data_IF_245836894040
#
_entry.id   IF_245836894040
#
_cell.length_a   1.000
_cell.length_b   1.000
_cell.length_c   1.000
_cell.angle_alpha   90.00
_cell.angle_beta   90.00
_cell.angle_gamma   90.00
#
_symmetry.space_group_name_H-M   'P 1'
#
loop_
_entity.id
_entity.type
_entity.pdbx_description
1 polymer ?
#
# COMPACT_ATOMS: atom_id res chain seq x y z
N UNK A 1 -10.09 -8.94 -41.87
CA UNK A 1 -9.47 -8.10 -42.29
C UNK A 1 -10.87 -6.23 -42.24
N UNK A 2 -10.79 -5.88 -41.46
CA UNK A 2 -9.75 -5.08 -40.83
C UNK A 2 -10.81 -3.91 -39.81
N UNK A 3 -10.23 -3.98 -38.68
CA UNK A 3 -9.98 -2.90 -37.40
C UNK A 3 -10.61 -1.52 -37.78
N UNK A 4 -10.95 -1.03 -36.84
CA UNK A 4 -10.13 0.11 -35.93
C UNK A 4 -11.71 1.23 -35.75
N UNK A 5 -11.70 1.94 -35.21
CA UNK A 5 -10.79 2.09 -34.10
C UNK A 5 -12.57 2.81 -32.81
N UNK A 6 -12.61 2.07 -31.85
CA UNK A 6 -13.32 3.13 -31.03
C UNK A 6 -12.56 3.89 -29.81
N UNK A 7 -12.43 5.26 -30.10
CA UNK A 7 -11.65 6.76 -29.13
C UNK A 7 -12.15 6.57 -27.97
N UNK A 8 -11.29 6.06 -26.83
CA UNK A 8 -11.60 6.78 -25.76
C UNK A 8 -10.26 7.26 -24.92
N UNK A 9 -11.17 8.99 -25.28
CA UNK A 9 -9.94 9.40 -24.29
C UNK A 9 -10.45 9.79 -22.89
N UNK A 10 -9.90 8.61 -22.31
CA UNK A 10 -9.35 8.85 -21.01
C UNK A 10 -8.80 9.82 -20.08
N UNK A 11 -9.78 11.02 -19.51
CA UNK A 11 -8.80 12.15 -19.02
C UNK A 11 -8.38 11.45 -17.74
N UNK A 12 -6.75 11.29 -18.02
CA UNK A 12 -6.37 10.88 -16.70
C UNK A 12 -6.45 12.12 -15.43
N UNK A 13 -7.50 12.50 -15.02
CA UNK A 13 -7.57 12.77 -13.75
C UNK A 13 -6.27 12.71 -12.83
N UNK A 14 -5.17 13.54 -12.90
CA UNK A 14 -4.46 13.63 -11.97
C UNK A 14 -5.01 13.59 -10.36
N UNK A 15 -4.90 12.33 -9.59
CA UNK A 15 -5.56 11.64 -8.60
C UNK A 15 -4.29 11.08 -7.99
N UNK A 16 -3.38 11.80 -7.26
CA UNK A 16 -2.53 11.06 -6.13
C UNK A 16 -2.96 12.19 -4.91
N UNK A 17 -3.07 11.68 -3.63
CA UNK A 17 -2.61 10.26 -3.18
C UNK A 17 -3.85 9.78 -1.88
N UNK A 18 -5.28 10.21 -2.57
CA UNK A 18 -6.29 9.77 -1.67
C UNK A 18 -5.84 8.11 -1.05
N UNK A 19 -5.49 7.81 -1.82
CA UNK A 19 -5.32 6.11 -2.16
C UNK A 19 -4.74 5.49 -0.70
N UNK A 20 -3.75 6.27 -0.17
CA UNK A 20 -2.34 5.90 0.41
C UNK A 20 -2.79 6.35 1.89
N UNK A 21 -3.73 7.16 2.52
CA UNK A 21 -4.02 6.83 3.30
C UNK A 21 -5.49 6.57 3.91
N UNK A 22 -6.36 5.65 2.59
CA UNK A 22 -7.29 5.04 2.77
C UNK A 22 -6.74 3.53 2.99
N UNK A 23 -5.63 3.32 2.72
CA UNK A 23 -4.60 2.17 3.08
C UNK A 23 -4.20 2.25 4.40
N UNK A 24 -3.32 2.92 4.64
CA UNK A 24 -2.46 3.48 5.76
C UNK A 24 -3.66 3.47 7.08
N UNK A 25 -4.75 4.17 6.99
CA UNK A 25 -6.01 3.87 8.10
C UNK A 25 -6.71 2.06 7.95
N UNK A 26 -6.83 1.39 6.90
CA UNK A 26 -7.36 0.63 7.15
C UNK A 26 -6.23 -0.48 7.89
N UNK A 27 -5.38 -0.31 7.64
CA UNK A 27 -4.34 -1.24 8.09
C UNK A 27 -4.03 -0.93 9.56
N UNK A 28 -3.95 0.24 10.20
CA UNK A 28 -4.12 0.77 11.09
C UNK A 28 -5.53 0.02 11.99
N UNK A 29 -6.27 0.59 11.73
CA UNK A 29 -7.57 -0.29 12.02
C UNK A 29 -7.21 -1.83 12.64
N UNK A 30 -7.03 -2.49 11.75
CA UNK A 30 -7.07 -3.98 11.09
C UNK A 30 -5.65 -3.98 12.65
N UNK A 31 -4.54 -3.84 12.53
CA UNK A 31 -3.69 -3.62 13.19
C UNK A 31 -3.52 -3.58 14.67
N UNK A 32 -4.41 -2.77 15.08
CA UNK A 32 -4.07 -1.80 16.08
C UNK A 32 -3.05 -0.54 16.22
N UNK A 33 -1.96 -0.64 15.49
CA UNK A 33 -1.02 0.48 15.61
C UNK A 33 -1.68 1.87 14.78
N UNK A 34 -1.07 2.73 15.31
CA UNK A 34 -1.32 3.69 14.74
C UNK A 34 -0.83 4.27 13.26
N UNK A 35 -1.69 4.59 12.59
CA UNK A 35 -1.38 4.91 11.19
C UNK A 35 0.06 5.67 11.05
N UNK A 36 0.87 6.34 12.13
CA UNK A 36 2.27 6.73 11.73
C UNK A 36 3.52 5.44 12.11
N UNK A 37 2.86 4.31 12.44
CA UNK A 37 3.67 3.29 12.47
C UNK A 37 3.40 2.37 11.42
N UNK A 38 2.02 2.14 11.07
CA UNK A 38 1.75 1.46 9.38
C UNK A 38 2.61 2.09 8.78
N UNK A 39 2.48 3.52 8.13
CA UNK A 39 3.58 4.77 7.21
C UNK A 39 4.59 4.02 7.67
N UNK A 40 5.03 3.79 8.73
CA UNK A 40 6.63 3.27 9.16
C UNK A 40 7.36 1.96 8.35
N UNK A 41 6.02 1.09 8.36
CA UNK A 41 6.17 -0.13 8.09
C UNK A 41 5.87 -0.65 6.85
N UNK A 42 5.12 0.13 6.06
CA UNK A 42 4.84 -0.01 4.53
C UNK A 42 5.96 1.12 3.56
N UNK A 43 6.35 1.89 4.37
CA UNK A 43 7.16 3.19 3.60
C UNK A 43 8.35 3.44 4.03
N UNK A 44 9.09 4.50 3.52
CA UNK A 44 10.49 4.62 4.02
C UNK A 44 10.74 4.56 5.26
N UNK A 45 10.91 3.70 6.07
CA UNK A 45 11.38 3.38 7.33
C UNK A 45 12.15 4.79 8.06
N UNK A 46 13.39 4.50 6.79
CA UNK A 46 14.51 5.98 7.93
C UNK A 46 13.90 7.15 7.81
N UNK A 47 12.74 7.61 7.46
CA UNK A 47 12.16 8.59 7.45
C UNK A 47 11.76 8.74 9.31
N UNK A 48 11.54 8.00 9.87
CA UNK A 48 10.82 8.02 11.25
C UNK A 48 11.57 8.28 12.54
N UNK A 49 12.32 8.90 12.85
CA UNK A 49 13.03 8.72 14.37
C UNK A 49 12.88 7.86 15.23
N UNK A 50 11.88 7.74 15.20
CA UNK A 50 11.27 5.99 16.34
C UNK A 50 11.71 5.03 15.94
N UNK A 51 12.41 4.93 14.33
CA UNK A 51 12.46 3.43 13.99
C UNK A 51 13.66 2.26 14.24
N UNK A 52 14.54 3.23 14.95
CA UNK A 52 15.82 2.29 15.28
C UNK A 52 15.07 1.47 16.61
N UNK A 53 13.69 2.22 17.75
CA UNK A 53 12.97 1.81 19.01
C UNK A 53 11.96 1.01 18.76
N UNK A 54 11.39 1.41 17.93
CA UNK A 54 9.91 0.74 17.88
C UNK A 54 9.48 -0.30 16.64
N UNK A 55 10.15 0.11 15.80
CA UNK A 55 10.10 -0.65 14.64
C UNK A 55 9.87 -1.91 14.52
N UNK A 56 10.92 -2.68 15.23
CA UNK A 56 11.07 -4.22 15.28
C UNK A 56 9.84 -5.23 16.06
N UNK A 57 9.25 -4.02 17.46
CA UNK A 57 8.02 -4.25 17.89
C UNK A 57 6.75 -4.39 17.05
N UNK A 58 6.46 -2.77 16.40
CA UNK A 58 5.64 -2.51 15.42
C UNK A 58 5.47 -3.73 14.38
N UNK A 59 6.47 -3.85 13.47
CA UNK A 59 6.42 -4.83 12.57
C UNK A 59 6.37 -6.91 12.87
N UNK A 60 6.40 -6.95 14.32
CA UNK A 60 6.04 -8.05 15.08
C UNK A 60 4.63 -8.51 15.37
N UNK A 61 4.00 -7.15 15.77
CA UNK A 61 2.46 -6.62 15.92
C UNK A 61 1.69 -6.79 14.74
N UNK A 62 2.35 -6.12 13.42
CA UNK A 62 1.73 -5.71 12.60
C UNK A 62 1.58 -7.23 11.64
N UNK A 63 2.32 -8.51 11.80
CA UNK A 63 2.66 -9.90 11.11
C UNK A 63 1.84 -10.79 11.93
N UNK A 64 1.82 -10.18 13.25
CA UNK A 64 0.88 -10.82 14.19
C UNK A 64 -0.94 -10.75 13.67
N UNK A 65 -1.21 -9.89 13.76
CA UNK A 65 -2.53 -9.55 13.69
C UNK A 65 -2.84 -9.67 12.24
N UNK A 66 -1.84 -9.00 11.05
CA UNK A 66 -1.98 -9.29 9.67
C UNK A 66 -2.12 -10.71 9.50
N UNK A 67 -0.99 -11.41 10.01
CA UNK A 67 -0.81 -12.49 9.76
C UNK A 67 0.42 -12.58 8.74
N UNK A 68 1.13 -13.58 8.78
CA UNK A 68 2.74 -13.42 7.40
C UNK A 68 2.32 -13.39 5.87
N UNK A 69 1.11 -14.46 5.11
CA UNK A 69 0.99 -14.40 4.48
C UNK A 69 0.14 -13.29 3.64
N UNK A 70 -0.94 -12.50 4.31
CA UNK A 70 -1.47 -11.22 3.89
C UNK A 70 -0.11 -10.29 3.79
N UNK A 71 1.01 -10.38 5.09
CA UNK A 71 1.78 -9.18 5.18
C UNK A 71 2.44 -9.58 3.97
N UNK A 72 2.59 -10.92 3.17
CA UNK A 72 4.08 -11.09 2.14
C UNK A 72 3.37 -10.88 0.85
N UNK A 73 1.97 -10.51 0.91
CA UNK A 73 1.77 -10.44 0.05
C UNK A 73 1.35 -8.95 -0.66
N UNK A 74 1.39 -8.37 0.76
CA UNK A 74 0.95 -6.61 0.76
C UNK A 74 2.34 -6.54 0.51
N UNK A 75 3.05 -6.59 0.89
CA UNK A 75 5.03 -5.92 0.59
C UNK A 75 5.25 -6.34 -0.75
N UNK A 76 4.59 -7.65 -1.77
CA UNK A 76 4.76 -7.61 -2.92
C UNK A 76 4.23 -6.55 -4.01
N UNK A 77 3.13 -6.32 -3.45
CA UNK A 77 2.45 -5.06 -4.12
C UNK A 77 1.25 -6.10 -4.58
N UNK A 78 0.78 -6.96 -3.81
CA UNK A 78 -0.52 -7.67 -4.13
C UNK A 78 -1.46 -7.13 -3.07
N UNK A 79 -2.83 -7.35 -4.26
CA UNK A 79 -3.99 -7.30 -2.99
C UNK A 79 -4.09 -8.12 -2.43
N UNK A 80 -4.65 -7.60 -0.56
CA UNK A 80 -5.23 -8.42 -0.12
C UNK A 80 -6.68 -7.79 0.74
N UNK A 81 -7.12 -8.46 1.03
CA UNK A 81 -9.10 -8.80 1.37
C UNK A 81 -8.87 -7.99 3.24
N UNK A 82 -9.31 -7.08 3.78
CA UNK A 82 -9.73 -6.54 5.26
C UNK A 82 -11.12 -6.23 4.82
N UNK A 83 -11.76 -7.62 5.66
CA UNK A 83 -13.27 -7.17 5.78
C UNK A 83 -13.66 -7.08 4.01
N UNK A 84 -14.58 -6.37 3.67
CA UNK A 84 -15.31 -6.19 2.78
C UNK A 84 -14.25 -5.08 2.00
N UNK A 85 -12.94 -4.93 2.19
CA UNK A 85 -11.90 -3.84 1.57
C UNK A 85 -10.73 -4.75 0.87
N UNK A 86 -10.54 -4.19 -0.13
CA UNK A 86 -9.31 -4.51 -0.78
C UNK A 86 -8.29 -3.56 -1.08
N UNK A 87 -7.24 -4.09 -0.54
CA UNK A 87 -6.22 -3.41 0.10
C UNK A 87 -4.75 -3.61 -0.89
N UNK A 88 -3.93 -2.85 -1.33
CA UNK A 88 -2.98 -2.87 -2.05
C UNK A 88 -1.93 -1.62 -2.10
N UNK A 89 -0.35 -2.08 -1.91
CA UNK A 89 0.40 -1.07 -2.13
C UNK A 89 0.63 -0.67 -3.17
N UNK A 90 0.19 -1.19 -4.47
CA UNK A 90 0.31 -0.67 -5.94
C UNK A 90 -0.36 0.47 -6.12
N UNK A 91 0.13 1.37 -5.61
CA UNK A 91 -0.14 2.87 -6.26
C UNK A 91 1.21 3.75 -6.56
N UNK A 92 2.41 2.81 -6.15
CA UNK A 92 3.79 3.40 -6.00
C UNK A 92 4.84 3.39 -7.20
N UNK A 93 4.79 1.34 -7.18
CA UNK A 93 5.84 1.12 -8.26
C UNK A 93 5.75 0.94 -9.98
N UNK A 94 4.51 1.08 -10.73
CA UNK A 94 4.22 0.87 -11.43
C UNK A 94 4.23 2.09 -12.69
N UNK A 95 5.09 2.89 -12.06
CA UNK A 95 5.24 3.99 -12.72
C UNK A 95 6.36 4.38 -13.59
N UNK A 96 7.64 4.09 -13.21
CA UNK A 96 8.65 4.14 -13.60
C UNK A 96 9.57 3.02 -14.60
N UNK A 97 8.62 2.25 -15.05
CA UNK A 97 9.65 1.03 -16.14
C UNK A 97 8.77 1.40 -17.59
N UNK A 98 7.82 2.34 -17.49
CA UNK A 98 7.73 2.95 -19.45
C UNK A 98 7.71 4.18 -19.68
N UNK A 99 8.98 4.23 -19.12
CA UNK A 99 9.97 5.53 -19.63
C UNK A 99 11.26 5.02 -19.94
N UNK A 100 11.37 4.75 -20.68
CA UNK A 100 12.88 4.66 -21.86
C UNK A 100 12.41 3.62 -22.82
#
# INVERSE_FOLDING_TARGET
MNARTALFVVAMAAAAPVYANEVVSTLSQETGLSERKVQMIIGNRTAFAEYTRSYDRSLAQFKRELGNERYQRLMAGKAIQIGDRQVALGGVQDRDVAAK
#
